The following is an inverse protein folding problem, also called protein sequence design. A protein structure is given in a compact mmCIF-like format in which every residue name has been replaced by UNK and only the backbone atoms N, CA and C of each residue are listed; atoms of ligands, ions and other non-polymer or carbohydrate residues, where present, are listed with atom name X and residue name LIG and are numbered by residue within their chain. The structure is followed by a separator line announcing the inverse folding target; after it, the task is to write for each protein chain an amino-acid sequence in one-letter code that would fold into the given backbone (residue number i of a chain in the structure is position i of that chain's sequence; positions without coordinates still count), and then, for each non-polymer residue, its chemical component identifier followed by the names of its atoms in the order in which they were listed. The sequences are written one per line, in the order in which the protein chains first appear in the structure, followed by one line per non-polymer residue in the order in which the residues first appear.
data_IF_480279038089
#
_entry.id   IF_480279038089
#
_cell.length_a   1.000
_cell.length_b   1.000
_cell.length_c   1.000
_cell.angle_alpha   90.00
_cell.angle_beta   90.00
_cell.angle_gamma   90.00
#
_symmetry.space_group_name_H-M   'P 1'
#
loop_
_entity.id
_entity.type
_entity.pdbx_description
1 polymer ?
#
# COMPACT_ATOMS: atom_id res chain seq x y z
N UNK A 1 -22.40 18.03 34.81
CA UNK A 1 -21.88 17.03 35.39
C UNK A 1 -20.24 17.36 34.66
N UNK A 2 -18.99 17.82 35.21
CA UNK A 2 -17.79 18.02 34.45
C UNK A 2 -17.12 16.60 34.02
N UNK A 3 -16.89 16.16 32.97
CA UNK A 3 -16.21 14.68 32.61
C UNK A 3 -15.05 15.04 33.32
N UNK A 4 -14.68 14.08 34.39
CA UNK A 4 -13.02 14.02 34.29
C UNK A 4 -12.09 13.36 33.22
N UNK A 5 -11.37 14.12 32.92
CA UNK A 5 -10.23 14.31 31.79
C UNK A 5 -9.23 12.70 32.09
N UNK A 6 -9.21 12.82 32.83
CA UNK A 6 -7.88 11.94 33.48
C UNK A 6 -8.52 10.12 33.49
N UNK A 7 -9.91 10.69 34.51
CA UNK A 7 -10.81 9.58 34.51
C UNK A 7 -10.65 8.64 32.65
N UNK A 8 -11.41 9.34 32.05
CA UNK A 8 -11.75 9.25 30.61
C UNK A 8 -10.23 9.10 30.19
N UNK A 9 -9.00 9.69 29.81
CA UNK A 9 -7.74 8.99 29.43
C UNK A 9 -7.36 7.66 30.19
N UNK A 10 -7.73 7.85 31.14
CA UNK A 10 -7.57 6.04 31.56
C UNK A 10 -8.57 4.88 30.69
N UNK A 11 -9.39 5.48 31.06
CA UNK A 11 -10.50 4.25 30.02
C UNK A 11 -10.30 4.14 28.99
N UNK A 12 -9.51 4.99 28.09
CA UNK A 12 -9.24 5.19 26.46
C UNK A 12 -8.14 4.10 26.29
N UNK A 13 -6.58 4.48 27.69
CA UNK A 13 -5.64 3.27 27.58
C UNK A 13 -5.89 2.12 27.68
N UNK A 14 -6.98 1.80 28.69
CA UNK A 14 -7.71 0.54 28.65
C UNK A 14 -8.07 -0.21 27.14
N UNK A 15 -8.95 0.36 26.84
CA UNK A 15 -9.83 0.27 25.31
C UNK A 15 -8.62 0.16 24.31
N UNK A 16 -7.73 1.00 24.13
CA UNK A 16 -6.39 0.46 23.29
C UNK A 16 -5.87 -0.61 23.72
N UNK A 17 -5.34 -0.77 24.86
CA UNK A 17 -4.54 -2.23 25.29
C UNK A 17 -5.53 -3.37 24.20
N UNK A 18 -6.88 -3.20 25.01
CA UNK A 18 -7.85 -4.37 23.91
C UNK A 18 -7.72 -4.23 22.40
N UNK A 19 -7.67 -3.04 21.92
CA UNK A 19 -7.71 -2.81 20.60
C UNK A 19 -6.24 -3.61 20.18
N UNK A 20 -5.12 -3.43 20.49
CA UNK A 20 -3.79 -4.20 20.30
C UNK A 20 -4.10 -5.14 20.34
N UNK A 21 -4.49 -6.45 21.53
CA UNK A 21 -4.25 -7.47 21.33
C UNK A 21 -5.33 -8.16 20.57
N UNK A 22 -6.34 -7.51 20.47
CA UNK A 22 -7.64 -7.75 18.99
C UNK A 22 -7.14 -8.11 18.10
N UNK A 23 -5.93 -6.94 17.74
CA UNK A 23 -5.17 -6.44 16.30
C UNK A 23 -4.22 -7.37 16.18
N UNK A 24 -3.57 -8.02 17.27
CA UNK A 24 -2.71 -8.91 17.44
C UNK A 24 -3.14 -10.31 16.77
N UNK A 25 -3.98 -10.76 17.61
CA UNK A 25 -4.99 -12.34 17.17
C UNK A 25 -5.40 -12.49 16.25
N UNK A 26 -6.13 -11.04 15.34
CA UNK A 26 -6.63 -10.39 13.83
C UNK A 26 -5.25 -10.88 13.17
N UNK A 27 -3.83 -10.89 13.14
CA UNK A 27 -2.96 -11.06 12.59
C UNK A 27 -2.61 -12.23 12.80
N UNK A 28 -2.19 -12.76 13.84
CA UNK A 28 -2.10 -14.62 14.08
C UNK A 28 -2.94 -15.53 12.99
N UNK A 29 -4.26 -15.36 12.95
CA UNK A 29 -5.26 -15.60 11.78
C UNK A 29 -4.73 -15.53 10.56
N UNK A 30 -4.65 -13.90 10.23
CA UNK A 30 -3.94 -13.98 8.36
C UNK A 30 -3.10 -14.06 8.29
N UNK A 31 -2.26 -14.93 9.77
CA UNK A 31 -1.07 -15.98 8.88
C UNK A 31 -1.13 -17.41 8.10
N UNK A 32 -2.40 -17.88 8.85
CA UNK A 32 -3.19 -18.99 8.65
C UNK A 32 -3.55 -18.87 7.72
N UNK A 33 -4.61 -17.57 7.35
CA UNK A 33 -5.48 -17.71 6.09
C UNK A 33 -4.26 -17.15 4.55
N UNK A 34 -2.92 -16.53 5.08
CA UNK A 34 -1.91 -16.55 4.48
C UNK A 34 -1.58 -18.03 3.80
N UNK A 35 -0.70 -18.72 4.92
CA UNK A 35 -0.51 -20.14 4.58
C UNK A 35 -0.84 -21.19 3.68
N UNK A 36 -3.05 -21.29 3.89
CA UNK A 36 -3.58 -21.68 2.89
C UNK A 36 -3.52 -21.41 1.50
N UNK A 37 -3.85 -19.95 1.40
CA UNK A 37 -3.43 -19.38 0.19
C UNK A 37 -2.50 -19.55 -0.22
N UNK A 38 -1.43 -19.31 0.10
CA UNK A 38 -0.24 -20.37 -0.73
C UNK A 38 -0.17 -21.40 -1.14
N UNK A 39 -0.34 -22.85 -0.03
CA UNK A 39 -0.47 -23.64 -0.81
C UNK A 39 -1.85 -23.59 -1.89
N UNK A 40 -2.67 -23.43 -1.88
CA UNK A 40 -3.70 -23.75 -2.77
C UNK A 40 -3.22 -22.46 -3.93
N UNK A 41 -2.79 -21.48 -4.06
CA UNK A 41 -2.33 -20.66 -5.22
C UNK A 41 -3.50 -19.41 -5.35
N UNK A 42 -4.24 -19.20 -4.01
CA UNK A 42 -5.20 -18.40 -4.52
C UNK A 42 -4.78 -16.97 -4.24
N UNK A 43 -4.91 -15.88 -4.98
CA UNK A 43 -5.09 -14.80 -4.59
C UNK A 43 -4.78 -14.06 -3.15
N UNK A 44 -4.08 -13.20 -3.02
CA UNK A 44 -4.15 -12.34 -1.70
C UNK A 44 -5.27 -11.70 -1.45
N UNK A 45 -5.28 -10.74 -2.72
CA UNK A 45 -6.45 -10.20 -2.68
C UNK A 45 -7.54 -10.15 -3.01
N UNK A 46 -8.77 -10.50 -2.36
CA UNK A 46 -10.09 -10.84 -2.48
C UNK A 46 -11.48 -9.87 -2.65
N UNK A 47 -11.16 -8.69 -3.53
CA UNK A 47 -11.65 -7.44 -3.59
C UNK A 47 -13.42 -7.75 -2.98
N UNK A 48 -14.09 -8.35 -3.53
CA UNK A 48 -15.39 -9.06 -2.92
C UNK A 48 -15.83 -9.18 -1.92
N UNK A 49 -14.97 -10.37 -1.25
CA UNK A 49 -14.78 -10.13 0.25
C UNK A 49 -15.08 -9.45 1.56
N UNK A 50 -13.77 -8.60 0.63
CA UNK A 50 -13.36 -7.39 1.37
C UNK A 50 -14.27 -6.69 1.76
N UNK A 51 -15.15 -5.81 0.53
CA UNK A 51 -16.08 -4.69 0.57
C UNK A 51 -17.77 -5.52 0.71
N UNK A 52 -17.51 -6.34 1.28
CA UNK A 52 -18.56 -6.83 2.09
C UNK A 52 -18.53 -7.18 3.00
N UNK A 53 -17.29 -7.83 3.51
CA UNK A 53 -16.72 -7.67 5.18
C UNK A 53 -16.67 -6.31 5.99
N UNK A 54 -16.31 -5.48 5.15
CA UNK A 54 -16.71 -4.01 5.25
C UNK A 54 -17.72 -3.21 5.43
N UNK A 55 -18.85 -3.84 4.89
CA UNK A 55 -20.16 -3.12 4.41
C UNK A 55 -21.05 -3.69 5.89
N UNK A 56 -20.28 -5.12 6.36
CA UNK A 56 -21.24 -5.58 7.37
C UNK A 56 -20.56 -5.31 8.86
N UNK A 57 -19.38 -4.85 8.76
CA UNK A 57 -18.82 -4.54 10.11
C UNK A 57 -19.22 -2.76 10.33
N UNK A 58 -19.26 -2.05 9.70
CA UNK A 58 -19.69 -0.79 9.96
C UNK A 58 -21.14 -0.08 10.23
N UNK A 59 -22.18 -1.47 9.44
CA UNK A 59 -23.58 -1.63 10.43
C UNK A 59 -23.16 -1.95 11.38
N UNK A 60 -22.52 -2.54 12.11
CA UNK A 60 -22.37 -2.66 13.46
C UNK A 60 -22.53 -1.79 14.63
N UNK A 61 -22.03 -0.34 13.44
CA UNK A 61 -21.93 0.68 14.76
C UNK A 61 -23.10 1.53 14.90
N UNK A 62 -23.27 1.91 15.72
CA UNK A 62 -24.46 2.63 16.29
C UNK A 62 -24.69 4.48 15.66
N UNK A 63 -23.62 4.96 15.12
CA UNK A 63 -23.77 6.01 14.88
C UNK A 63 -23.49 6.73 13.57
N UNK A 64 -23.66 7.28 12.61
CA UNK A 64 -23.41 7.61 11.16
C UNK A 64 -21.91 7.73 10.77
N UNK A 65 -21.14 8.83 12.47
CA UNK A 65 -19.77 8.97 12.42
C UNK A 65 -18.87 7.76 13.01
N UNK A 66 -19.67 7.44 13.33
CA UNK A 66 -18.62 5.96 13.95
C UNK A 66 -18.90 4.77 12.57
N UNK A 67 -20.08 4.55 11.77
CA UNK A 67 -20.20 3.93 10.85
C UNK A 67 -19.02 4.18 9.72
N UNK A 68 -18.58 5.62 9.10
CA UNK A 68 -17.83 6.05 8.87
C UNK A 68 -16.54 5.28 9.23
N UNK A 69 -16.13 5.77 10.25
CA UNK A 69 -14.78 5.18 11.16
C UNK A 69 -14.59 4.04 11.25
N UNK A 70 -15.69 3.23 10.94
CA UNK A 70 -15.19 1.52 11.47
C UNK A 70 -14.92 0.96 9.73
N UNK A 71 -15.52 2.01 8.74
CA UNK A 71 -14.97 1.22 7.71
C UNK A 71 -13.82 1.78 7.20
N UNK A 72 -13.25 2.99 7.58
CA UNK A 72 -11.85 3.26 7.65
C UNK A 72 -11.11 2.74 8.08
N UNK A 73 -11.42 2.69 9.29
CA UNK A 73 -10.69 1.26 10.74
C UNK A 73 -9.98 -0.39 9.57
N UNK A 74 -11.66 -0.57 9.11
CA UNK A 74 -11.24 -2.09 8.39
C UNK A 74 -10.78 -2.18 7.12
N UNK A 75 -10.74 -1.18 6.32
CA UNK A 75 -10.19 -1.24 4.75
C UNK A 75 -8.39 -0.83 5.42
N UNK A 76 -8.24 -0.08 6.63
CA UNK A 76 -6.62 -0.61 6.85
C UNK A 76 -6.21 -1.09 7.28
N UNK A 77 -7.24 -2.03 8.45
CA UNK A 77 -7.18 -3.34 8.96
C UNK A 77 -6.59 -4.40 8.30
N UNK A 78 -7.26 -4.48 7.04
CA UNK A 78 -7.51 -5.36 5.67
C UNK A 78 -5.72 -5.13 5.38
N UNK A 79 -5.99 -3.80 4.21
CA UNK A 79 -4.13 -3.57 4.23
C UNK A 79 -3.31 -4.04 4.61
N UNK A 80 -3.34 -3.74 5.41
CA UNK A 80 -2.07 -4.28 6.75
C UNK A 80 -1.92 -5.81 6.72
N UNK A 81 -3.16 -6.69 6.76
CA UNK A 81 -3.27 -8.03 7.00
C UNK A 81 -2.95 -8.73 5.23
N UNK A 82 -2.98 -7.90 4.35
CA UNK A 82 -2.78 -8.24 2.76
C UNK A 82 -0.89 -8.12 2.79
N UNK A 83 -0.50 -6.71 3.44
CA UNK A 83 1.15 -6.44 3.53
C UNK A 83 1.89 -7.90 3.62
N UNK A 84 0.99 -8.38 5.27
CA UNK A 84 1.42 -9.50 6.13
C UNK A 84 1.61 -10.42 4.76
N UNK A 85 0.77 -10.76 4.42
CA UNK A 85 -0.08 -12.18 3.42
C UNK A 85 1.13 -11.95 2.30
N UNK A 86 1.58 -11.00 1.54
CA UNK A 86 2.92 -10.54 0.88
C UNK A 86 3.77 -11.08 1.13
N UNK A 87 4.24 -10.80 1.74
CA UNK A 87 5.75 -10.54 2.84
C UNK A 87 5.94 -12.17 2.79
N UNK A 88 4.99 -12.85 3.86
CA UNK A 88 5.07 -14.66 3.53
C UNK A 88 4.86 -14.82 2.98
N UNK A 89 4.37 -14.47 1.31
CA UNK A 89 4.60 -15.02 0.09
C UNK A 89 5.37 -15.01 -0.68
N UNK A 90 6.61 -13.53 -0.29
CA UNK A 90 7.41 -13.35 -0.96
C UNK A 90 8.87 -14.17 -0.06
N UNK A 91 8.71 -14.22 1.65
CA UNK A 91 9.77 -15.26 2.10
C UNK A 91 9.79 -16.87 1.19
N UNK A 92 8.77 -17.32 1.17
CA UNK A 92 8.60 -18.81 0.53
C UNK A 92 8.95 -18.71 -0.74
N UNK A 93 8.79 -17.07 -1.69
CA UNK A 93 9.60 -17.39 -3.45
C UNK A 93 11.03 -17.00 -3.44
N UNK A 94 11.49 -16.64 -1.96
CA UNK A 94 12.82 -16.28 -2.08
C UNK A 94 13.69 -17.49 -2.11
N UNK A 95 13.04 -18.95 -2.41
CA UNK A 95 13.60 -20.39 -2.76
C UNK A 95 14.01 -20.34 -4.12
N UNK A 96 13.22 -19.54 -5.01
CA UNK A 96 13.15 -19.16 -6.37
C UNK A 96 13.64 -17.93 -6.74
N UNK A 97 15.16 -18.34 -7.09
CA UNK A 97 16.24 -16.84 -7.47
C UNK A 97 15.62 -15.56 -8.45
N UNK A 98 15.11 -14.94 -7.34
CA UNK A 98 15.59 -13.46 -8.02
C UNK A 98 17.14 -13.33 -8.26
N UNK A 99 17.61 -13.50 -9.45
CA UNK A 99 18.94 -13.19 -9.50
C UNK A 99 19.27 -11.77 -8.80
N UNK A 100 20.62 -11.70 -7.88
CA UNK A 100 20.24 -10.34 -6.65
C UNK A 100 20.75 -9.21 -7.40
N UNK A 101 19.85 -8.07 -7.37
CA UNK A 101 20.32 -6.97 -8.16
C UNK A 101 21.23 -6.24 -7.90
N UNK A 102 22.32 -6.00 -8.78
CA UNK A 102 23.22 -5.63 -9.06
C UNK A 102 23.25 -4.36 -8.00
N UNK A 103 24.19 -3.89 -7.12
CA UNK A 103 24.43 -2.42 -6.82
C UNK A 103 25.26 -1.65 -7.11
N UNK A 104 24.47 -0.77 -7.87
CA UNK A 104 25.42 0.41 -8.48
C UNK A 104 25.50 1.05 -7.70
N UNK A 105 26.69 1.94 -7.87
CA UNK A 105 26.79 3.19 -6.92
C UNK A 105 26.59 4.79 -7.52
N UNK A 106 25.61 4.58 -8.47
CA UNK A 106 25.27 5.52 -9.50
C UNK A 106 24.18 5.13 -10.66
N UNK A 107 23.40 5.63 -10.95
CA UNK A 107 22.74 5.34 -12.24
C UNK A 107 22.87 6.45 -13.50
N UNK A 108 23.28 5.63 -14.85
CA UNK A 108 23.17 6.31 -15.63
C UNK A 108 22.20 7.40 -16.01
N UNK A 109 22.66 9.03 -16.28
CA UNK A 109 21.85 9.61 -16.38
C UNK A 109 21.76 10.09 -17.94
N UNK A 110 22.71 9.84 -18.31
CA UNK A 110 23.18 10.16 -20.13
C UNK A 110 22.25 9.46 -21.12
N UNK A 111 21.94 10.18 -22.00
CA UNK A 111 20.88 9.59 -22.99
C UNK A 111 20.35 8.74 -22.74
N UNK A 112 19.39 9.26 -21.95
CA UNK A 112 18.23 8.29 -21.30
C UNK A 112 17.13 8.88 -21.61
N UNK A 113 15.65 7.71 -21.58
CA UNK A 113 14.61 8.04 -21.77
C UNK A 113 13.57 8.07 -20.43
N UNK A 114 12.95 8.80 -19.70
CA UNK A 114 12.48 8.41 -18.81
C UNK A 114 10.72 8.67 -18.76
N UNK A 115 10.06 7.47 -18.34
CA UNK A 115 8.64 7.12 -18.40
C UNK A 115 7.70 7.92 -16.96
N UNK A 116 6.89 8.40 -17.32
CA UNK A 116 6.01 9.19 -15.64
C UNK A 116 4.86 8.69 -15.85
N UNK A 117 4.10 8.05 -15.27
CA UNK A 117 2.38 8.38 -14.94
C UNK A 117 2.06 9.30 -14.87
N UNK A 118 0.99 10.17 -15.33
CA UNK A 118 -0.23 11.28 -15.35
C UNK A 118 0.54 11.99 -16.72
N UNK A 119 -0.11 13.46 -16.09
CA UNK A 119 0.22 14.21 -17.03
C UNK A 119 0.94 15.55 -16.73
N UNK A 120 1.73 16.11 -17.84
CA UNK A 120 2.84 17.11 -17.20
C UNK A 120 2.46 18.12 -16.70
N UNK A 121 2.89 18.50 -15.57
CA UNK A 121 3.35 19.37 -14.41
C UNK A 121 2.36 18.45 -13.09
N UNK A 122 2.58 17.24 -13.33
CA UNK A 122 1.72 16.09 -12.20
C UNK A 122 3.22 15.81 -11.31
N UNK A 123 2.87 15.89 -9.78
CA UNK A 123 3.94 15.31 -9.11
C UNK A 123 4.74 14.52 -9.77
N UNK A 124 4.20 13.33 -10.64
CA UNK A 124 5.51 12.43 -11.16
C UNK A 124 6.53 13.11 -12.02
N UNK A 125 6.11 13.96 -12.58
CA UNK A 125 6.91 14.46 -13.55
C UNK A 125 7.82 15.44 -12.63
N UNK A 126 7.30 16.55 -12.09
CA UNK A 126 8.31 17.23 -11.28
C UNK A 126 9.14 16.67 -10.16
N UNK A 127 8.75 15.45 -9.71
CA UNK A 127 10.11 14.43 -9.11
C UNK A 127 11.02 13.85 -10.51
N UNK A 128 10.48 13.30 -11.84
CA UNK A 128 11.40 13.32 -12.47
C UNK A 128 12.50 14.25 -13.12
N UNK A 129 12.12 15.74 -13.43
CA UNK A 129 12.62 16.42 -13.55
C UNK A 129 13.70 17.31 -12.29
N UNK A 130 13.23 16.45 -11.51
CA UNK A 130 13.87 17.43 -10.39
C UNK A 130 15.10 16.33 -9.90
N UNK A 131 14.96 15.09 -10.18
CA UNK A 131 15.75 13.70 -10.27
C UNK A 131 17.04 13.76 -11.12
N UNK A 132 16.51 13.80 -12.79
CA UNK A 132 16.90 13.13 -13.73
C UNK A 132 17.50 14.75 -14.31
N UNK A 133 16.89 15.78 -14.50
CA UNK A 133 17.14 17.17 -14.83
C UNK A 133 16.26 17.43 -16.31
N UNK A 134 16.00 19.04 -16.07
CA UNK A 134 14.77 19.56 -16.73
C UNK A 134 15.06 18.99 -18.37
N UNK A 135 16.53 18.75 -19.09
CA UNK A 135 17.23 18.29 -20.42
C UNK A 135 16.47 16.57 -20.38
N UNK A 136 16.39 15.89 -19.70
CA UNK A 136 16.19 14.58 -19.41
C UNK A 136 14.66 14.45 -20.81
N UNK A 137 15.00 13.49 -21.70
CA UNK A 137 14.26 12.91 -22.68
C UNK A 137 13.44 11.80 -21.54
N UNK A 138 11.62 12.46 -22.02
CA UNK A 138 10.47 11.97 -21.32
C UNK A 138 9.12 11.53 -22.04
N UNK A 139 8.57 10.64 -21.27
CA UNK A 139 7.39 10.77 -21.86
C UNK A 139 6.05 10.52 -20.56
N UNK A 140 5.05 10.66 -20.98
CA UNK A 140 4.07 10.38 -20.12
C UNK A 140 3.11 9.17 -20.23
N UNK A 141 2.86 8.40 -19.35
CA UNK A 141 1.41 7.32 -19.52
C UNK A 141 0.34 7.84 -18.47
N UNK A 142 -0.81 7.06 -19.09
CA UNK A 142 -2.31 6.94 -17.85
C UNK A 142 -1.81 5.87 -16.91
N UNK A 143 -1.21 5.23 -17.01
CA UNK A 143 -1.54 3.93 -16.26
C UNK A 143 0.52 3.62 -15.42
N UNK A 144 0.40 2.77 -14.63
CA UNK A 144 1.38 2.57 -13.37
C UNK A 144 2.07 1.26 -14.76
N UNK A 145 1.36 0.50 -14.93
CA UNK A 145 1.39 -0.21 -15.46
C UNK A 145 1.98 -0.49 -16.76
N UNK A 146 1.29 0.89 -18.15
CA UNK A 146 1.88 1.08 -18.95
C UNK A 146 3.59 2.04 -19.02
N UNK A 147 3.46 2.40 -17.43
CA UNK A 147 4.90 2.65 -17.30
C UNK A 147 6.35 2.23 -17.03
N UNK A 148 5.77 0.62 -16.09
CA UNK A 148 6.22 -0.25 -16.13
C UNK A 148 6.56 -1.15 -17.50
N UNK A 149 5.48 -1.29 -18.19
CA UNK A 149 5.70 -1.97 -19.33
C UNK A 149 6.79 -1.16 -20.36
N UNK A 150 6.42 0.16 -20.31
CA UNK A 150 7.72 0.82 -21.32
C UNK A 150 9.31 0.79 -21.14
N UNK A 151 9.27 0.43 -20.02
CA UNK A 151 10.98 0.09 -19.28
C UNK A 151 11.31 -1.41 -19.27
N UNK A 152 10.10 -2.45 -19.38
CA UNK A 152 10.88 -3.66 -19.10
C UNK A 152 10.60 -4.18 -21.25
N UNK A 153 9.74 -3.04 -22.40
CA UNK A 153 10.01 -3.10 -23.79
C UNK A 153 11.12 -2.46 -23.94
N UNK A 154 12.28 -1.62 -22.98
CA UNK A 154 12.64 -0.73 -23.59
C UNK A 154 12.58 0.55 -23.78
N UNK A 155 11.28 0.87 -24.06
CA UNK A 155 10.78 2.20 -24.82
C UNK A 155 11.87 3.22 -23.80
N UNK A 156 11.28 3.26 -22.32
CA UNK A 156 12.12 4.05 -21.76
C UNK A 156 13.47 3.09 -21.18
N UNK A 157 14.21 3.88 -20.48
CA UNK A 157 15.32 3.63 -19.63
C UNK A 157 14.83 3.64 -17.94
N UNK A 158 14.11 4.29 -17.33
CA UNK A 158 13.62 4.15 -15.98
C UNK A 158 12.09 5.18 -15.97
N UNK A 159 11.47 4.35 -15.23
CA UNK A 159 10.29 4.77 -14.63
C UNK A 159 10.56 5.71 -13.13
N UNK A 160 9.35 6.60 -13.31
CA UNK A 160 9.19 7.67 -12.06
C UNK A 160 7.67 7.05 -11.61
N UNK A 161 7.39 6.23 -10.72
CA UNK A 161 6.32 5.38 -9.81
C UNK A 161 5.94 6.46 -8.34
N UNK A 162 5.13 6.93 -7.79
CA UNK A 162 4.75 7.29 -6.64
C UNK A 162 4.97 6.00 -5.93
N UNK A 163 5.40 6.19 -4.92
CA UNK A 163 5.72 4.82 -4.04
C UNK A 163 4.06 4.99 -3.11
N UNK A 164 3.16 5.97 -2.14
CA UNK A 164 2.52 6.16 -1.57
C UNK A 164 1.60 7.03 -2.46
N UNK A 165 0.49 6.44 -2.84
CA UNK A 165 -0.66 7.42 -2.95
C UNK A 165 -1.73 8.03 -1.96
N UNK A 166 -1.67 7.85 -0.82
CA UNK A 166 -2.72 7.58 0.37
C UNK A 166 -2.84 8.83 1.20
N UNK A 167 -1.65 9.61 1.22
CA UNK A 167 -1.08 10.68 1.38
C UNK A 167 -1.18 11.95 0.65
N UNK A 168 -1.47 12.10 -0.74
CA UNK A 168 -1.19 13.18 -1.31
C UNK A 168 -3.01 13.57 -1.56
N UNK A 169 -4.03 13.18 -1.28
CA UNK A 169 -5.07 13.55 -1.20
C UNK A 169 -5.77 14.43 -0.54
N UNK A 170 -4.93 14.92 0.28
CA UNK A 170 -5.67 15.85 1.62
C UNK A 170 -5.50 17.09 1.50
N UNK A 171 -5.37 17.84 0.18
CA UNK A 171 -5.26 19.22 -0.01
C UNK A 171 -5.96 19.69 -1.64
#
# INVERSE_FOLDING_TARGET
MVVDLQESRKQIDEIDRQIVELFEKRMDVAANVADYKIATGKAVFDKEREEQKIDTLRHLAHSDFNNKCVAELFTQSMAMSRKFQYSKLEMRKSDSRLEPYDIVDDIRRDNIKVVYQGVPGAYSHEAMLNFFGNDVRNMNVDTFREAMEAVSDGVADYAVIPVSYTHLRAH
#
